data_IF_955715710280
#
_entry.id   IF_955715710280
#
_cell.length_a   1.000
_cell.length_b   1.000
_cell.length_c   1.000
_cell.angle_alpha   90.00
_cell.angle_beta   90.00
_cell.angle_gamma   90.00
#
_symmetry.space_group_name_H-M   'P 1'
#
loop_
_entity.id
_entity.type
_entity.pdbx_description
1 polymer ?
#
# COMPACT_ATOMS: atom_id res chain seq x y z
N UNK A 1 12.42 -10.84 2.83
CA UNK A 1 11.94 -10.19 1.50
C UNK A 1 10.72 -9.22 2.95
N UNK A 2 10.09 -8.36 2.14
CA UNK A 2 9.46 -6.86 3.17
C UNK A 2 8.29 -6.85 2.06
N UNK A 3 7.41 -6.29 2.53
CA UNK A 3 6.20 -5.92 1.63
C UNK A 3 5.88 -4.70 1.44
N UNK A 4 5.49 -3.58 0.81
CA UNK A 4 5.30 -2.34 0.90
C UNK A 4 3.87 -2.03 0.20
N UNK A 5 3.02 -1.17 0.67
CA UNK A 5 1.68 -0.92 0.79
C UNK A 5 1.57 0.38 0.55
N UNK A 6 0.89 0.77 -0.86
CA UNK A 6 0.54 2.39 -1.60
C UNK A 6 -0.93 2.33 -1.39
N UNK A 7 -1.50 3.08 -0.31
CA UNK A 7 -3.09 3.34 0.04
C UNK A 7 -2.96 4.80 -0.67
N UNK A 8 -3.94 4.79 -1.59
CA UNK A 8 -4.53 5.78 -2.11
C UNK A 8 -5.63 6.61 -1.16
N UNK A 9 -5.34 8.17 -0.89
CA UNK A 9 -5.73 8.61 0.16
C UNK A 9 -6.28 9.58 -0.24
N UNK A 10 -7.29 9.21 -1.26
CA UNK A 10 -8.30 10.50 -1.90
C UNK A 10 -9.58 10.38 -0.73
N UNK A 11 -9.33 12.04 -0.30
CA UNK A 11 -10.59 12.22 0.64
C UNK A 11 -11.59 13.07 -0.46
N UNK A 12 -12.74 12.56 -0.99
CA UNK A 12 -13.13 12.90 -1.76
C UNK A 12 -13.23 13.74 -3.57
N UNK A 13 -12.12 13.25 -3.35
CA UNK A 13 -11.55 13.33 -5.06
C UNK A 13 -11.36 12.22 -5.31
N UNK A 14 -11.72 11.44 -6.66
CA UNK A 14 -11.28 10.33 -7.48
C UNK A 14 -9.75 9.62 -6.96
N UNK A 15 -9.43 8.38 -7.57
CA UNK A 15 -8.91 7.40 -7.11
C UNK A 15 -7.79 8.28 -8.33
N UNK A 16 -6.65 7.90 -8.32
CA UNK A 16 -5.42 8.10 -8.73
C UNK A 16 -5.03 7.20 -9.64
N UNK A 17 -4.69 5.86 -9.50
CA UNK A 17 -5.00 4.77 -10.41
C UNK A 17 -6.32 3.52 -10.28
N UNK A 18 -6.45 2.80 -11.01
CA UNK A 18 -7.37 1.65 -11.29
C UNK A 18 -7.27 1.39 -9.92
N UNK A 19 -6.64 0.72 -9.22
CA UNK A 19 -6.57 0.49 -7.82
C UNK A 19 -6.26 1.22 -6.12
N UNK A 20 -7.26 0.89 -5.17
CA UNK A 20 -6.85 1.62 -4.29
C UNK A 20 -5.72 1.41 -3.05
N UNK A 21 -5.67 0.06 -3.39
CA UNK A 21 -4.75 -0.63 -2.46
C UNK A 21 -3.27 -1.18 -3.52
N UNK A 22 -2.18 -0.93 -3.61
CA UNK A 22 -1.13 -1.34 -4.39
C UNK A 22 -0.09 -2.21 -3.65
N UNK A 23 0.23 -3.43 -3.59
CA UNK A 23 1.36 -4.21 -2.80
C UNK A 23 2.22 -4.38 -3.75
N UNK A 24 3.57 -3.93 -3.21
CA UNK A 24 5.15 -4.77 -3.84
C UNK A 24 5.96 -5.37 -3.01
N UNK A 25 6.27 -6.53 -3.28
CA UNK A 25 7.07 -7.51 -2.82
C UNK A 25 8.58 -6.59 -2.84
N UNK A 26 8.91 -5.53 -2.64
CA UNK A 26 10.54 -5.03 -2.22
C UNK A 26 10.45 -3.91 -0.91
N UNK A 27 11.40 -4.19 -0.44
CA UNK A 27 11.50 -2.83 0.58
C UNK A 27 10.63 -1.47 0.13
N UNK A 28 10.65 -0.54 0.99
CA UNK A 28 10.36 0.73 0.74
C UNK A 28 11.06 1.79 -0.49
N UNK A 29 12.41 1.52 -0.06
CA UNK A 29 12.77 2.76 -1.16
C UNK A 29 12.95 1.86 -2.67
N UNK A 30 13.22 0.61 -2.74
CA UNK A 30 12.68 -0.16 -4.05
C UNK A 30 11.99 0.23 -4.49
N UNK A 31 10.59 -0.42 -4.13
CA UNK A 31 9.30 -0.29 -4.13
C UNK A 31 8.71 1.01 -5.02
N UNK A 32 8.93 1.80 -4.09
CA UNK A 32 8.49 3.74 -4.37
C UNK A 32 9.42 3.79 -6.06
N UNK A 33 11.18 2.91 -5.86
CA UNK A 33 10.69 3.54 -7.70
C UNK A 33 10.58 2.53 -8.79
N UNK A 34 9.82 1.12 -8.10
CA UNK A 34 9.06 0.45 -8.81
C UNK A 34 7.87 0.86 -9.09
N UNK A 35 7.10 1.41 -8.35
CA UNK A 35 5.79 2.39 -7.86
C UNK A 35 5.93 3.46 -9.11
N UNK A 36 6.86 4.10 -8.86
CA UNK A 36 7.22 4.99 -9.90
C UNK A 36 7.48 5.04 -11.79
N UNK A 37 8.56 4.12 -11.40
CA UNK A 37 8.89 3.58 -13.19
C UNK A 37 7.68 2.83 -13.41
N UNK A 38 6.49 2.32 -13.22
CA UNK A 38 5.28 0.99 -13.37
C UNK A 38 3.96 2.54 -13.79
N UNK A 39 3.91 2.97 -13.13
CA UNK A 39 2.92 3.76 -12.78
C UNK A 39 3.03 5.60 -13.50
N UNK A 40 4.19 6.00 -13.81
CA UNK A 40 4.98 7.65 -14.23
C UNK A 40 4.00 8.64 -13.28
N UNK A 41 4.14 7.90 -11.68
CA UNK A 41 3.51 8.79 -10.53
C UNK A 41 4.47 8.77 -9.67
N UNK A 42 4.62 10.01 -9.02
CA UNK A 42 5.50 9.89 -7.56
C UNK A 42 4.28 9.55 -6.51
N UNK A 43 4.88 8.26 -6.47
CA UNK A 43 4.46 8.03 -4.72
C UNK A 43 4.28 8.74 -2.90
N UNK A 44 5.38 10.09 -3.69
CA UNK A 44 5.60 10.88 -2.55
C UNK A 44 5.14 12.20 -2.54
N UNK A 45 4.52 12.38 -3.80
CA UNK A 45 4.00 13.63 -4.17
C UNK A 45 2.61 13.82 -2.88
N UNK A 46 2.36 15.02 -2.85
CA UNK A 46 2.11 15.68 -1.61
C UNK A 46 1.30 16.85 -2.67
N UNK A 47 -0.44 16.76 -2.62
CA UNK A 47 -1.13 17.52 -3.07
C UNK A 47 -1.47 18.92 -3.13
N UNK A 48 -1.90 19.24 -1.55
CA UNK A 48 -1.24 20.55 -0.67
C UNK A 48 -1.35 20.49 0.68
N UNK A 49 -0.86 21.76 0.89
CA UNK A 49 -1.08 21.42 2.50
C UNK A 49 -1.82 20.67 3.17
N UNK A 50 -3.16 21.44 2.44
CA UNK A 50 -4.60 20.93 3.52
C UNK A 50 -5.19 19.64 3.22
N UNK A 51 -4.76 18.71 2.14
CA UNK A 51 -4.76 17.37 1.94
C UNK A 51 -3.49 16.19 2.04
N UNK A 52 -2.57 16.89 1.98
CA UNK A 52 -1.69 15.77 2.25
C UNK A 52 -1.17 15.03 1.15
N UNK A 53 -0.61 14.08 1.88
CA UNK A 53 -0.01 13.41 0.78
C UNK A 53 -1.04 12.60 -0.23
N UNK A 54 -0.40 11.96 -1.16
CA UNK A 54 -1.61 10.98 -2.44
C UNK A 54 -1.92 9.54 -1.77
N UNK A 55 -0.69 9.12 -1.56
CA UNK A 55 -0.39 7.71 -0.79
C UNK A 55 -0.29 8.09 0.64
N UNK A 56 -0.86 6.92 1.44
CA UNK A 56 -0.20 6.52 2.64
C UNK A 56 0.72 5.00 2.08
N UNK A 57 2.14 4.96 2.92
CA UNK A 57 3.35 4.37 2.62
C UNK A 57 3.22 3.20 4.05
N UNK A 58 3.07 2.34 4.08
CA UNK A 58 3.94 1.64 5.04
C UNK A 58 4.32 -0.19 4.65
N UNK A 59 5.07 -0.87 5.32
CA UNK A 59 5.56 -2.21 5.00
C UNK A 59 5.84 -3.24 6.21
N UNK A 60 6.01 -4.42 6.02
CA UNK A 60 5.66 -5.25 6.71
C UNK A 60 6.38 -6.35 6.06
N UNK A 61 7.01 -7.76 7.04
CA UNK A 61 7.37 -8.85 6.84
C UNK A 61 6.73 -10.00 5.25
N UNK A 62 5.27 -9.74 5.49
CA UNK A 62 4.25 -10.49 5.24
C UNK A 62 2.97 -9.71 4.58
N UNK A 63 2.84 -10.12 3.54
CA UNK A 63 1.54 -9.27 2.74
C UNK A 63 0.09 -9.54 3.91
N UNK A 64 -0.18 -11.13 4.64
CA UNK A 64 -0.92 -10.92 5.32
C UNK A 64 -0.97 -10.20 6.71
N UNK A 65 0.02 -9.76 7.35
CA UNK A 65 0.22 -8.26 8.45
C UNK A 65 -0.43 -7.27 8.09
N UNK A 66 -0.08 -7.36 6.56
CA UNK A 66 0.11 -5.87 5.64
C UNK A 66 -1.23 -5.40 5.41
N UNK A 67 -2.08 -6.49 5.25
CA UNK A 67 -3.40 -6.52 4.57
C UNK A 67 -4.01 -6.22 5.71
N UNK A 68 -3.74 -7.24 6.93
CA UNK A 68 -4.45 -7.56 7.87
C UNK A 68 -5.87 -6.15 8.19
N UNK A 69 -5.39 -4.93 8.35
CA UNK A 69 -6.24 -4.09 8.63
C UNK A 69 -7.44 -3.76 7.76
N UNK A 70 -7.18 -3.52 6.79
CA UNK A 70 -8.20 -3.84 5.33
C UNK A 70 -9.31 -5.07 5.22
N UNK A 71 -8.18 -6.04 5.92
CA UNK A 71 -9.37 -7.27 6.19
C UNK A 71 -9.99 -7.65 7.14
N UNK A 72 -9.73 -6.42 8.14
CA UNK A 72 -10.38 -6.63 9.60
C UNK A 72 -10.00 -8.00 10.23
N UNK A 73 -8.85 -7.97 10.24
CA UNK A 73 -8.40 -8.88 10.87
C UNK A 73 -8.21 -8.26 13.09
N UNK A 74 -8.25 -9.44 13.39
CA UNK A 74 -7.90 -9.46 15.33
C UNK A 74 -6.71 -8.37 15.42
N UNK A 75 -6.73 -7.10 15.93
CA UNK A 75 -5.24 -6.17 16.59
C UNK A 75 -5.11 -6.94 17.94
N UNK A 76 -4.07 -7.98 17.97
CA UNK A 76 -3.52 -8.68 19.47
C UNK A 76 -3.02 -7.63 20.27
N UNK A 77 -3.02 -6.63 21.06
CA UNK A 77 -2.21 -5.79 21.83
C UNK A 77 -1.19 -5.77 22.49
N UNK A 78 -1.19 -7.48 22.93
CA UNK A 78 0.02 -7.86 23.77
C UNK A 78 1.29 -8.24 23.17
N UNK A 79 0.93 -8.95 21.39
CA UNK A 79 1.67 -9.09 20.98
C UNK A 79 2.34 -8.04 19.84
N UNK A 80 1.71 -6.54 19.50
CA UNK A 80 1.50 -5.52 18.94
C UNK A 80 1.39 -6.11 17.43
N UNK A 81 0.27 -7.33 17.30
CA UNK A 81 0.17 -7.63 15.45
C UNK A 81 -0.90 -8.17 15.41
N UNK A 82 -1.45 -8.26 14.15
CA UNK A 82 -2.39 -8.73 13.39
C UNK A 82 -2.60 -10.05 13.89
N UNK A 83 -3.89 -10.59 14.13
CA UNK A 83 -4.39 -12.72 14.23
C UNK A 83 -5.22 -12.65 13.10
N UNK A 84 -4.89 -13.37 12.60
CA UNK A 84 -5.90 -14.08 11.04
C UNK A 84 -6.89 -14.62 11.56
N UNK A 85 -7.82 -13.97 12.52
CA UNK A 85 -9.17 -14.22 12.90
C UNK A 85 -10.26 -12.91 12.50
N UNK A 86 -11.63 -12.94 13.04
CA UNK A 86 -12.66 -11.87 12.85
C UNK A 86 -12.19 -10.93 14.13
N UNK A 87 -12.12 -9.61 13.99
CA UNK A 87 -12.00 -8.58 15.16
C UNK A 87 -13.81 -8.16 15.56
N UNK A 88 -13.79 -8.42 16.60
CA UNK A 88 -14.95 -8.48 17.13
C UNK A 88 -15.77 -6.84 17.12
N UNK A 89 -15.07 -6.12 17.06
CA UNK A 89 -15.17 -4.29 16.91
C UNK A 89 -15.57 -4.06 15.88
N UNK A 90 -15.58 -4.85 14.66
CA UNK A 90 -15.63 -4.46 13.31
C UNK A 90 -16.98 -5.53 13.01
N UNK A 91 -18.18 -4.76 12.69
CA UNK A 91 -19.73 -5.62 12.22
C UNK A 91 -19.52 -5.91 10.96
N UNK A 92 -18.29 -5.65 9.78
CA UNK A 92 -18.34 -6.52 8.54
C UNK A 92 -17.59 -7.69 8.96
N UNK A 93 -18.03 -8.25 7.81
CA UNK A 93 -16.85 -9.72 8.05
C UNK A 93 -15.56 -9.96 7.23
N UNK A 94 -14.63 -10.36 8.53
CA UNK A 94 -13.55 -10.89 7.79
C UNK A 94 -13.55 -11.12 6.44
N UNK A 95 -12.33 -10.76 5.94
CA UNK A 95 -12.33 -11.40 4.67
C UNK A 95 -10.74 -12.39 4.19
N UNK A 96 -10.70 -13.07 3.90
CA UNK A 96 -9.46 -14.13 3.78
C UNK A 96 -8.53 -13.52 2.85
N UNK A 97 -7.39 -13.05 3.19
CA UNK A 97 -6.02 -13.28 2.19
C UNK A 97 -6.14 -13.54 0.83
N UNK A 98 -6.73 -14.60 0.78
CA UNK A 98 -6.93 -15.28 -0.49
C UNK A 98 -7.94 -14.61 -1.58
N UNK A 99 -8.96 -14.43 -0.67
CA UNK A 99 -9.91 -13.64 -1.11
C UNK A 99 -10.12 -11.46 -1.57
N UNK A 100 -9.21 -11.10 -0.37
CA UNK A 100 -8.69 -9.76 -0.62
C UNK A 100 -8.03 -9.61 -1.82
N UNK A 101 -6.80 -10.87 -2.00
CA UNK A 101 -6.15 -10.03 -3.33
C UNK A 101 -7.02 -10.21 -4.44
N UNK A 102 -7.91 -11.00 -4.51
CA UNK A 102 -8.89 -10.96 -5.92
C UNK A 102 -9.88 -9.96 -6.14
N UNK A 103 -10.22 -8.95 -4.95
CA UNK A 103 -10.92 -7.56 -5.11
C UNK A 103 -9.98 -7.01 -6.50
N UNK A 104 -10.51 -6.43 -7.04
CA UNK A 104 -10.33 -5.68 -7.86
C UNK A 104 -10.01 -4.27 -7.94
N UNK A 105 -10.14 -3.67 -6.98
CA UNK A 105 -9.47 -2.64 -6.09
C UNK A 105 -7.76 -2.56 -5.19
N UNK A 106 -7.51 -4.11 -5.37
CA UNK A 106 -6.19 -4.72 -4.57
C UNK A 106 -5.11 -5.32 -5.80
N UNK A 107 -4.80 -4.54 -5.95
CA UNK A 107 -2.79 -4.65 -6.90
C UNK A 107 -2.43 -5.65 -6.31
N UNK A 108 -1.58 -6.68 -6.30
CA UNK A 108 -0.46 -7.48 -6.01
C UNK A 108 0.56 -7.58 -6.64
N UNK A 109 1.69 -6.96 -6.24
CA UNK A 109 3.52 -7.22 -7.62
C UNK A 109 4.24 -7.82 -6.57
N UNK A 110 4.14 -9.35 -7.16
CA UNK A 110 5.02 -9.89 -6.68
C UNK A 110 6.74 -9.68 -6.91
N UNK A 111 7.79 -10.49 -6.26
CA UNK A 111 9.18 -9.87 -6.35
C UNK A 111 10.01 -10.28 -8.35
N UNK A 112 9.42 -11.05 -8.63
CA UNK A 112 9.28 -12.62 -9.38
C UNK A 112 8.60 -11.70 -11.07
N UNK A 113 7.89 -10.42 -10.75
CA UNK A 113 7.00 -9.93 -12.09
C UNK A 113 7.64 -8.41 -11.71
N UNK A 114 8.24 -8.03 -11.44
CA UNK A 114 9.12 -6.79 -11.37
C UNK A 114 10.34 -6.95 -12.37
N UNK A 115 10.28 -5.80 -13.12
CA UNK A 115 11.29 -5.80 -14.30
C UNK A 115 12.59 -5.21 -13.50
N UNK A 116 13.67 -5.44 -14.28
CA UNK A 116 14.88 -4.89 -13.65
C UNK A 116 15.47 -3.43 -13.84
N UNK A 117 14.81 -3.06 -15.05
CA UNK A 117 14.82 -1.93 -15.02
C UNK A 117 13.96 -0.86 -14.17
N UNK A 118 12.89 -1.24 -13.69
CA UNK A 118 12.07 -0.94 -12.76
C UNK A 118 12.36 -0.70 -11.16
N UNK A 119 13.61 -1.13 -11.42
CA UNK A 119 14.29 -1.06 -9.83
C UNK A 119 15.10 0.33 -9.87
N UNK A 120 15.40 0.77 -10.31
CA UNK A 120 16.46 1.35 -10.50
C UNK A 120 15.88 3.01 -11.31
N UNK A 121 16.24 4.00 -10.99
CA UNK A 121 16.38 5.44 -11.36
C UNK A 121 16.45 6.07 -9.88
N UNK A 122 15.48 7.22 -10.15
CA UNK A 122 15.61 8.10 -8.56
C UNK A 122 14.02 8.65 -8.71
N UNK A 123 13.21 8.67 -7.63
CA UNK A 123 11.63 9.16 -7.23
C UNK A 123 12.11 10.12 -7.77
N UNK A 124 11.84 11.10 -8.31
CA UNK A 124 11.39 12.38 -8.23
C UNK A 124 10.42 13.13 -6.56
N UNK A 125 10.87 14.43 -6.47
CA UNK A 125 9.75 15.22 -5.67
C UNK A 125 9.10 15.79 -6.47
N UNK A 126 7.58 15.61 -6.20
CA UNK A 126 6.64 16.30 -6.62
C UNK A 126 5.87 16.88 -5.77
N UNK A 127 4.96 17.60 -5.99
CA UNK A 127 3.90 18.57 -5.58
C UNK A 127 4.16 19.75 -4.69
N UNK A 128 3.85 19.56 -3.42
CA UNK A 128 4.03 20.56 -2.29
C UNK A 128 5.33 20.29 -1.62
N UNK A 129 6.60 20.98 -1.43
CA UNK A 129 7.58 20.75 -0.67
C UNK A 129 7.75 21.96 0.04
N UNK A 130 7.49 21.26 1.73
CA UNK A 130 7.69 22.14 2.93
C UNK A 130 8.95 23.43 2.84
N UNK A 131 8.98 24.27 2.75
CA UNK A 131 10.36 25.13 2.87
C UNK A 131 10.37 25.43 4.10
#
# INVERSE_FOLDING_TARGET
MTWTHFWDMHSGGGQKLEWANIYIEAEEKEAKRIFYNRFARSPNRVTCTCCGSDYSISSEKTLGQLTAFHRKCLYNKTLEQYVEKQDPIYPQEYITLANYCKDENVLIIKAGDIQSHERTGVVPEEGYVWQ
#
